data_IF_951006336509
#
_entry.id   IF_951006336509
#
_cell.length_a   1.000
_cell.length_b   1.000
_cell.length_c   1.000
_cell.angle_alpha   90.00
_cell.angle_beta   90.00
_cell.angle_gamma   90.00
#
_symmetry.space_group_name_H-M   'P 1'
#
loop_
_entity.id
_entity.type
_entity.pdbx_description
1 polymer ?
#
# COMPACT_ATOMS: atom_id res chain seq x y z
N UNK A 1 -28.37 -18.16 15.87
CA UNK A 1 -28.40 -16.81 14.97
C UNK A 1 -26.99 -16.59 14.80
N UNK A 2 -26.85 -15.99 16.05
CA UNK A 2 -25.42 -15.47 15.74
C UNK A 2 -24.06 -16.43 15.89
N UNK A 3 -24.25 -17.70 15.96
CA UNK A 3 -22.50 -18.87 15.09
C UNK A 3 -23.50 -19.05 13.94
N UNK A 4 -24.27 -18.90 13.34
CA UNK A 4 -24.47 -19.27 11.79
C UNK A 4 -24.31 -17.85 10.99
N UNK A 5 -24.04 -16.74 12.04
CA UNK A 5 -23.53 -15.36 11.06
C UNK A 5 -22.26 -15.41 11.09
N UNK A 6 -21.46 -15.75 11.82
CA UNK A 6 -20.49 -16.26 12.17
C UNK A 6 -19.44 -16.89 10.80
N UNK A 7 -20.44 -18.33 10.84
CA UNK A 7 -19.59 -19.03 9.64
C UNK A 7 -20.25 -18.78 7.83
N UNK A 8 -21.41 -18.18 7.92
CA UNK A 8 -22.13 -17.40 6.55
C UNK A 8 -20.62 -16.04 6.40
N UNK A 9 -20.16 -14.96 7.39
CA UNK A 9 -19.21 -14.46 7.16
C UNK A 9 -18.45 -14.88 6.61
N UNK A 10 -17.32 -15.73 7.61
CA UNK A 10 -16.19 -16.24 6.95
C UNK A 10 -16.14 -17.62 5.62
N UNK A 11 -17.60 -17.98 5.38
CA UNK A 11 -18.17 -18.47 4.12
C UNK A 11 -18.05 -17.63 2.95
N UNK A 12 -18.67 -16.48 2.91
CA UNK A 12 -18.44 -15.44 1.86
C UNK A 12 -17.17 -15.35 1.91
N UNK A 13 -15.96 -14.54 2.87
CA UNK A 13 -14.94 -14.38 2.35
C UNK A 13 -13.92 -15.60 2.51
N UNK A 14 -14.05 -16.66 2.46
CA UNK A 14 -13.20 -17.87 1.79
C UNK A 14 -13.63 -17.99 0.45
N UNK A 15 -14.68 -18.24 0.22
CA UNK A 15 -15.47 -18.15 -1.24
C UNK A 15 -14.85 -17.03 -2.55
N UNK A 16 -14.46 -15.79 -1.93
CA UNK A 16 -14.16 -14.79 -2.76
C UNK A 16 -12.47 -14.69 -3.02
N UNK A 17 -11.46 -15.19 -2.26
CA UNK A 17 -10.30 -15.17 -2.01
C UNK A 17 -9.70 -16.31 -2.81
N UNK A 18 -10.53 -17.53 -2.68
CA UNK A 18 -9.97 -19.12 -3.47
C UNK A 18 -10.20 -19.08 -4.99
N UNK A 19 -11.21 -18.24 -5.71
CA UNK A 19 -11.29 -17.97 -6.57
C UNK A 19 -10.66 -17.19 -7.91
N UNK A 20 -9.71 -16.14 -6.76
CA UNK A 20 -8.64 -14.88 -7.96
C UNK A 20 -7.37 -15.41 -8.81
N UNK A 21 -7.18 -16.87 -8.64
CA UNK A 21 -6.03 -17.35 -9.71
C UNK A 21 -4.91 -16.75 -9.31
N UNK A 22 -4.69 -15.50 -8.68
CA UNK A 22 -3.48 -14.76 -7.83
C UNK A 22 -2.38 -16.13 -7.68
N UNK A 23 -1.41 -15.35 -8.54
CA UNK A 23 -0.32 -15.97 -8.68
C UNK A 23 1.00 -15.32 -7.54
N UNK A 24 1.32 -16.26 -6.93
CA UNK A 24 2.70 -15.84 -5.61
C UNK A 24 3.70 -15.99 -6.38
N UNK A 25 4.74 -15.18 -6.53
CA UNK A 25 6.19 -15.42 -6.74
C UNK A 25 6.98 -15.24 -5.75
N UNK A 26 7.69 -15.81 -4.73
CA UNK A 26 8.99 -15.72 -4.03
C UNK A 26 10.27 -15.75 -4.74
N UNK A 27 10.95 -14.32 -4.87
CA UNK A 27 12.21 -14.05 -4.99
C UNK A 27 13.12 -14.00 -3.70
N UNK A 28 14.12 -15.04 -4.33
CA UNK A 28 14.86 -15.92 -2.82
C UNK A 28 16.47 -15.47 -3.59
N UNK A 29 17.31 -14.87 -2.29
CA UNK A 29 18.64 -14.46 -2.83
C UNK A 29 19.53 -15.11 -2.04
N UNK A 30 20.16 -16.17 -2.22
CA UNK A 30 20.71 -16.94 -1.10
C UNK A 30 21.82 -17.27 -1.68
N UNK A 31 22.88 -18.20 -1.53
CA UNK A 31 24.26 -18.55 -2.30
C UNK A 31 24.50 -18.62 -3.24
N UNK A 32 23.72 -19.53 -4.14
CA UNK A 32 23.40 -20.11 -4.96
C UNK A 32 23.14 -18.37 -6.20
N UNK A 33 22.94 -17.53 -5.38
CA UNK A 33 22.37 -16.31 -6.29
C UNK A 33 20.49 -15.95 -6.22
N UNK A 34 20.33 -14.49 -7.34
CA UNK A 34 18.61 -14.40 -7.19
C UNK A 34 18.06 -15.65 -7.81
N UNK A 35 16.83 -16.14 -7.43
CA UNK A 35 15.75 -17.06 -7.63
C UNK A 35 14.28 -16.83 -8.11
N UNK A 36 13.49 -16.69 -8.64
CA UNK A 36 12.19 -16.43 -8.27
C UNK A 36 11.13 -17.82 -8.42
N UNK A 37 10.70 -17.84 -7.44
CA UNK A 37 9.58 -19.47 -7.84
C UNK A 37 8.38 -19.18 -7.74
N UNK A 38 7.27 -19.45 -8.53
CA UNK A 38 5.78 -19.13 -8.80
C UNK A 38 5.38 -20.77 -7.87
N UNK A 39 4.93 -19.60 -6.47
CA UNK A 39 4.18 -20.68 -5.36
C UNK A 39 3.23 -21.63 -6.21
N UNK A 40 2.28 -20.98 -6.93
CA UNK A 40 1.19 -21.60 -7.88
C UNK A 40 1.47 -22.92 -8.68
N UNK A 41 2.71 -23.03 -8.72
CA UNK A 41 3.39 -24.13 -9.42
C UNK A 41 3.37 -25.62 -8.34
N UNK A 42 3.23 -25.35 -7.39
CA UNK A 42 3.49 -26.62 -6.43
C UNK A 42 2.42 -27.47 -6.76
N UNK A 43 1.34 -27.05 -6.88
CA UNK A 43 -0.09 -27.75 -7.10
C UNK A 43 -0.56 -28.17 -5.36
N UNK A 44 -0.14 -27.51 -4.33
CA UNK A 44 -0.46 -27.66 -2.96
C UNK A 44 -0.06 -26.34 -2.54
N UNK A 45 -1.29 -26.23 -1.20
CA UNK A 45 -1.31 -25.04 -0.08
C UNK A 45 -0.21 -24.99 0.87
N UNK A 46 0.68 -26.20 1.21
CA UNK A 46 1.41 -25.89 1.89
C UNK A 46 2.78 -26.33 1.36
N UNK A 47 3.65 -25.36 1.32
CA UNK A 47 5.02 -25.63 0.60
C UNK A 47 6.35 -25.37 1.44
N UNK A 48 7.24 -26.54 1.64
CA UNK A 48 7.91 -26.33 2.58
C UNK A 48 9.72 -25.98 2.86
N UNK A 49 10.11 -25.79 3.07
CA UNK A 49 11.35 -24.60 2.70
C UNK A 49 12.67 -24.85 4.12
N UNK A 50 14.35 -24.68 3.67
CA UNK A 50 14.93 -25.33 4.32
C UNK A 50 16.02 -25.27 3.39
N UNK A 51 17.31 -25.90 4.08
CA UNK A 51 18.27 -25.70 3.26
C UNK A 51 18.56 -27.48 2.41
N UNK A 52 17.89 -28.63 3.26
CA UNK A 52 17.53 -30.08 2.38
C UNK A 52 16.87 -29.98 1.27
N UNK A 53 17.54 -30.95 0.65
CA UNK A 53 16.72 -30.98 -1.04
C UNK A 53 14.99 -31.91 -0.30
N UNK A 54 15.13 -32.45 0.56
CA UNK A 54 13.67 -33.07 0.97
C UNK A 54 12.49 -32.03 1.00
N UNK A 55 12.92 -30.73 0.80
CA UNK A 55 11.66 -29.63 0.96
C UNK A 55 11.51 -29.04 -0.13
N UNK A 56 10.25 -28.69 -0.69
CA UNK A 56 10.22 -27.98 -1.60
C UNK A 56 10.60 -27.17 -2.31
N UNK A 57 10.92 -26.07 -1.50
CA UNK A 57 11.78 -25.41 -2.13
C UNK A 57 13.66 -25.29 -1.26
N UNK A 58 14.09 -25.81 -1.84
CA UNK A 58 16.01 -25.84 -1.27
C UNK A 58 16.78 -24.92 -1.19
N UNK A 59 16.55 -24.00 -0.22
CA UNK A 59 17.70 -23.39 -0.27
C UNK A 59 18.89 -23.36 -0.46
N UNK A 60 19.95 -22.85 -1.08
CA UNK A 60 21.59 -23.05 -0.94
C UNK A 60 22.14 -22.00 0.46
N UNK A 61 22.09 -22.22 1.32
CA UNK A 61 22.88 -21.45 2.65
C UNK A 61 23.05 -22.21 3.77
N UNK A 62 24.40 -22.45 3.83
CA UNK A 62 24.38 -23.03 5.27
C UNK A 62 23.98 -21.95 7.12
N UNK A 63 23.49 -21.43 6.94
CA UNK A 63 22.51 -20.55 7.43
C UNK A 63 20.64 -20.40 7.79
N UNK A 64 20.54 -21.62 6.99
CA UNK A 64 18.85 -22.29 7.25
C UNK A 64 19.15 -23.03 7.60
N UNK A 65 18.21 -23.64 8.77
CA UNK A 65 18.27 -24.92 8.55
C UNK A 65 17.81 -26.14 7.73
N UNK A 66 18.20 -26.82 7.89
CA UNK A 66 17.67 -28.52 6.99
C UNK A 66 16.44 -27.98 6.89
N UNK A 67 14.99 -28.05 7.41
CA UNK A 67 13.90 -27.71 7.32
C UNK A 67 13.61 -26.83 8.04
N UNK A 68 13.16 -24.83 7.55
CA UNK A 68 12.90 -23.89 8.40
C UNK A 68 11.82 -23.60 8.51
N UNK A 69 11.11 -23.86 8.22
CA UNK A 69 9.25 -23.72 7.71
C UNK A 69 8.58 -24.12 6.70
N UNK A 70 7.55 -23.48 6.66
CA UNK A 70 6.10 -23.58 5.35
C UNK A 70 5.71 -22.23 5.21
N UNK A 71 5.81 -22.08 3.70
CA UNK A 71 4.96 -21.13 3.55
C UNK A 71 3.35 -21.89 3.03
N UNK A 72 2.36 -21.04 3.34
CA UNK A 72 0.92 -21.52 3.22
C UNK A 72 -0.32 -20.71 2.45
N UNK A 73 -0.21 -21.27 1.15
CA UNK A 73 -0.78 -19.81 0.59
C UNK A 73 -2.76 -20.43 0.96
N UNK A 74 -2.88 -19.27 2.17
CA UNK A 74 -4.67 -19.13 2.15
C UNK A 74 -5.09 -18.44 1.26
N UNK A 75 -6.25 -18.44 2.28
CA UNK A 75 -7.51 -17.64 1.34
C UNK A 75 -6.95 -15.82 1.85
N UNK A 76 -5.86 -15.65 2.61
CA UNK A 76 -5.55 -14.25 3.05
C UNK A 76 -4.45 -13.78 2.33
N UNK A 77 -4.05 -14.45 1.34
CA UNK A 77 -2.70 -14.17 0.83
C UNK A 77 -1.62 -15.87 1.37
N UNK A 78 -0.56 -15.47 1.66
CA UNK A 78 0.29 -16.18 1.64
C UNK A 78 1.01 -16.45 3.50
N UNK A 79 1.08 -17.16 4.07
CA UNK A 79 1.55 -17.19 5.46
C UNK A 79 2.89 -17.96 5.44
N UNK A 80 3.97 -17.45 5.72
CA UNK A 80 5.49 -17.77 6.23
C UNK A 80 5.27 -18.20 7.58
N UNK A 81 5.73 -19.33 8.17
CA UNK A 81 5.93 -20.28 9.53
C UNK A 81 7.22 -20.24 9.77
N UNK A 82 8.03 -20.21 10.94
CA UNK A 82 9.43 -20.81 10.88
C UNK A 82 9.26 -21.87 11.98
N UNK A 83 9.39 -22.88 11.66
CA UNK A 83 9.23 -23.95 12.00
C UNK A 83 11.21 -24.15 13.26
N UNK A 84 11.93 -23.47 12.82
CA UNK A 84 13.40 -23.56 12.83
C UNK A 84 13.33 -23.34 14.42
N UNK A 85 14.03 -23.90 15.77
CA UNK A 85 13.77 -23.51 17.06
C UNK A 85 15.62 -22.51 17.34
N UNK A 86 15.82 -22.40 16.20
CA UNK A 86 17.81 -22.30 15.91
C UNK A 86 17.65 -21.10 15.40
N UNK A 87 16.97 -20.96 14.12
CA UNK A 87 17.15 -20.16 13.50
C UNK A 87 16.29 -18.79 13.31
N UNK A 88 16.07 -18.07 14.19
CA UNK A 88 15.41 -16.87 13.40
C UNK A 88 15.18 -16.43 12.12
N UNK A 89 14.04 -15.89 12.18
CA UNK A 89 13.29 -15.20 10.59
C UNK A 89 13.10 -13.81 11.18
N UNK A 90 13.56 -12.60 10.11
CA UNK A 90 13.72 -11.75 10.94
C UNK A 90 12.57 -10.76 9.41
N UNK A 91 11.70 -9.91 9.89
CA UNK A 91 10.91 -9.35 9.27
C UNK A 91 11.37 -7.76 8.94
N UNK A 92 10.28 -7.03 8.64
CA UNK A 92 10.47 -5.57 9.22
C UNK A 92 10.77 -4.94 10.05
N UNK A 93 11.69 -4.01 10.42
CA UNK A 93 11.52 -3.50 11.84
C UNK A 93 12.83 -4.32 12.13
N UNK A 94 13.65 -5.04 11.98
CA UNK A 94 14.41 -6.13 11.98
C UNK A 94 13.98 -6.79 13.19
N UNK A 95 12.23 -7.15 13.65
CA UNK A 95 11.63 -8.07 14.43
C UNK A 95 11.98 -9.46 14.42
N UNK A 96 12.08 -9.93 15.09
CA UNK A 96 12.28 -11.76 14.91
C UNK A 96 10.57 -12.05 14.68
N UNK A 97 9.98 -13.10 13.87
CA UNK A 97 9.17 -13.61 13.21
C UNK A 97 9.05 -15.13 13.26
N UNK A 98 7.63 -15.50 13.80
CA UNK A 98 7.27 -16.84 13.72
C UNK A 98 6.78 -17.22 12.54
N UNK A 99 5.34 -16.66 12.24
CA UNK A 99 4.28 -16.44 11.85
C UNK A 99 4.04 -15.07 11.25
N UNK A 100 3.97 -14.63 9.43
CA UNK A 100 3.75 -13.57 9.40
C UNK A 100 2.42 -13.35 7.85
N UNK A 101 2.16 -13.03 7.28
CA UNK A 101 1.32 -12.86 5.79
C UNK A 101 2.43 -12.05 5.37
N UNK A 102 2.33 -12.57 4.19
CA UNK A 102 3.86 -11.88 3.02
C UNK A 102 2.59 -11.10 2.10
N UNK A 103 2.84 -10.05 1.64
CA UNK A 103 2.11 -9.05 1.02
C UNK A 103 2.96 -8.60 -0.40
N UNK A 104 2.43 -7.74 -1.31
CA UNK A 104 3.37 -7.19 -2.31
C UNK A 104 4.51 -7.01 -1.79
N UNK A 105 5.87 -7.29 -1.97
CA UNK A 105 7.26 -6.59 -1.94
C UNK A 105 7.51 -6.88 -0.51
N UNK A 106 6.56 -7.64 0.65
CA UNK A 106 7.01 -7.63 2.15
C UNK A 106 8.64 -8.66 1.67
N UNK A 107 9.43 -8.48 2.51
CA UNK A 107 10.78 -9.64 2.75
C UNK A 107 10.87 -10.15 3.83
N UNK A 108 11.32 -11.68 3.74
CA UNK A 108 11.84 -12.11 5.46
C UNK A 108 13.27 -12.55 5.20
N UNK A 109 14.58 -11.99 6.22
CA UNK A 109 15.88 -12.40 5.91
C UNK A 109 15.68 -13.66 7.22
N UNK A 110 16.89 -14.52 6.90
CA UNK A 110 17.87 -15.34 7.56
C UNK A 110 19.00 -14.95 7.82
N UNK A 111 19.97 -14.52 8.58
CA UNK A 111 21.03 -14.05 8.80
C UNK A 111 21.66 -14.68 9.83
N UNK A 112 22.89 -14.85 9.69
CA UNK A 112 23.98 -14.68 11.16
C UNK A 112 24.94 -13.66 11.27
N UNK A 113 24.40 -13.00 12.09
CA UNK A 113 24.63 -11.64 12.92
C UNK A 113 25.78 -10.97 12.73
N UNK A 114 26.62 -12.60 12.95
CA UNK A 114 28.26 -12.35 12.93
C UNK A 114 28.57 -11.95 11.82
N UNK A 115 28.57 -12.97 10.83
CA UNK A 115 29.24 -13.10 9.28
C UNK A 115 28.09 -12.05 8.02
N UNK A 116 27.07 -11.61 8.81
CA UNK A 116 26.53 -10.76 8.06
C UNK A 116 26.15 -11.50 6.57
N UNK A 117 25.98 -13.06 7.00
CA UNK A 117 25.84 -13.99 5.65
C UNK A 117 24.18 -14.97 6.33
N UNK A 118 23.26 -14.80 4.67
CA UNK A 118 22.33 -15.95 4.63
C UNK A 118 21.79 -15.52 3.54
N UNK A 119 20.48 -15.21 3.70
CA UNK A 119 19.45 -15.00 2.52
C UNK A 119 18.31 -14.09 2.78
N UNK A 120 18.23 -13.29 1.38
CA UNK A 120 16.39 -12.76 1.68
C UNK A 120 15.51 -13.78 0.77
N UNK A 121 14.04 -13.21 1.51
CA UNK A 121 13.47 -14.08 0.36
C UNK A 121 12.12 -12.11 0.42
N UNK A 122 11.81 -12.34 -0.64
CA UNK A 122 10.65 -11.11 -1.16
C UNK A 122 9.81 -11.53 -1.83
N UNK A 123 8.17 -11.28 -1.25
CA UNK A 123 7.41 -11.58 -1.92
C UNK A 123 6.54 -10.93 -3.14
N UNK A 124 5.79 -11.50 -3.81
CA UNK A 124 5.32 -10.61 -5.01
C UNK A 124 4.18 -11.05 -5.62
N UNK A 125 2.86 -10.54 -5.66
CA UNK A 125 1.30 -11.10 -6.19
C UNK A 125 1.60 -10.26 -7.77
N UNK A 126 1.33 -11.37 -8.59
CA UNK A 126 0.72 -11.76 -9.85
C UNK A 126 1.67 -11.19 -10.86
N UNK A 127 2.91 -11.18 -10.35
CA UNK A 127 4.00 -10.87 -11.36
C UNK A 127 5.25 -11.09 -11.05
N UNK A 128 5.76 -11.88 -12.37
CA UNK A 128 6.62 -12.94 -12.72
C UNK A 128 8.28 -11.10 -12.10
N UNK A 129 9.22 -11.05 -11.30
CA UNK A 129 10.11 -10.36 -10.72
C UNK A 129 11.29 -10.69 -11.24
N UNK A 130 11.19 -11.39 -12.59
CA UNK A 130 12.25 -12.15 -12.80
C UNK A 130 13.54 -10.81 -13.29
N UNK A 131 13.06 -9.59 -13.62
CA UNK A 131 14.24 -8.78 -13.91
C UNK A 131 14.55 -7.82 -12.98
N UNK A 132 15.56 -8.55 -12.05
CA UNK A 132 16.06 -7.37 -10.73
C UNK A 132 17.33 -6.74 -11.83
N UNK A 133 17.49 -5.66 -11.20
CA UNK A 133 18.65 -4.82 -12.21
C UNK A 133 19.74 -4.62 -11.29
N UNK A 134 21.04 -4.70 -11.77
CA UNK A 134 21.77 -4.78 -10.47
C UNK A 134 22.96 -3.33 -11.01
N UNK A 135 23.23 -2.75 -10.06
CA UNK A 135 24.05 -1.44 -10.17
C UNK A 135 26.03 -2.34 -9.74
N UNK A 136 26.81 -1.69 -10.13
CA UNK A 136 28.39 -2.30 -9.31
C UNK A 136 28.56 -1.31 -8.66
N UNK A 137 28.86 -1.33 -7.01
CA UNK A 137 29.52 -0.17 -6.25
C UNK A 137 31.05 0.10 -6.33
N UNK A 138 31.34 1.00 -7.02
CA UNK A 138 32.61 1.53 -6.93
C UNK A 138 32.92 2.11 -5.76
N UNK A 139 34.24 2.03 -5.89
CA UNK A 139 34.86 3.38 -4.25
C UNK A 139 34.36 4.77 -4.54
N UNK A 140 33.21 5.35 -3.76
CA UNK A 140 33.08 6.54 -4.27
C UNK A 140 31.83 6.71 -3.92
N UNK A 141 31.02 7.82 -4.39
CA UNK A 141 29.82 7.91 -4.24
C UNK A 141 29.05 7.50 -5.31
N UNK A 142 27.94 6.67 -4.80
CA UNK A 142 27.02 6.43 -5.82
C UNK A 142 25.55 6.91 -5.59
N UNK A 143 25.29 7.70 -6.92
CA UNK A 143 23.88 8.78 -6.40
C UNK A 143 22.48 8.28 -6.77
N UNK A 144 21.14 8.21 -6.07
CA UNK A 144 20.08 7.40 -6.71
C UNK A 144 19.05 8.81 -6.31
N UNK A 145 18.06 9.12 -7.75
CA UNK A 145 17.28 9.58 -7.51
C UNK A 145 16.60 9.75 -8.56
N UNK A 146 15.76 10.59 -8.66
CA UNK A 146 14.52 11.08 -10.11
C UNK A 146 15.40 11.72 -11.70
N UNK A 147 15.89 12.08 -10.81
CA UNK A 147 17.66 12.96 -12.13
C UNK A 147 18.09 12.09 -12.41
N UNK A 148 18.09 12.45 -14.20
CA UNK A 148 18.91 11.88 -15.18
C UNK A 148 20.34 11.80 -15.01
N UNK A 149 20.81 12.56 -14.10
CA UNK A 149 22.17 12.60 -13.40
C UNK A 149 22.83 11.75 -12.57
N UNK A 150 21.70 11.20 -12.23
CA UNK A 150 21.72 10.06 -10.72
C UNK A 150 22.57 8.61 -11.22
N UNK A 151 23.43 8.35 -10.45
CA UNK A 151 24.00 7.19 -11.27
C UNK A 151 22.53 5.68 -11.22
N UNK A 152 21.88 5.62 -10.13
CA UNK A 152 20.57 4.89 -9.98
C UNK A 152 19.49 5.40 -10.55
N UNK A 153 18.65 5.65 -11.38
CA UNK A 153 17.70 6.98 -12.16
C UNK A 153 16.22 6.08 -11.91
N UNK A 154 15.52 6.39 -10.93
CA UNK A 154 14.31 5.60 -10.14
C UNK A 154 13.00 6.72 -10.65
N UNK A 155 12.39 5.76 -10.97
CA UNK A 155 10.56 6.55 -11.00
C UNK A 155 10.47 8.02 -10.19
N UNK A 156 9.92 8.90 -10.65
CA UNK A 156 9.92 10.31 -10.07
C UNK A 156 8.86 9.76 -9.40
N UNK A 157 8.18 9.23 -9.62
CA UNK A 157 7.02 9.71 -8.15
C UNK A 157 7.21 9.15 -6.58
N UNK A 158 7.14 10.05 -5.90
CA UNK A 158 7.53 10.27 -4.48
C UNK A 158 9.14 10.16 -4.22
N UNK A 159 9.94 10.40 -5.67
CA UNK A 159 11.52 10.02 -5.54
C UNK A 159 11.98 11.29 -5.96
N UNK A 160 13.05 12.17 -4.79
CA UNK A 160 13.55 13.36 -5.06
C UNK A 160 14.50 13.56 -6.41
N UNK A 161 14.48 14.38 -6.80
CA UNK A 161 15.55 14.66 -8.14
C UNK A 161 16.99 13.64 -7.15
N UNK A 162 17.59 14.14 -6.37
CA UNK A 162 18.91 13.36 -5.53
C UNK A 162 18.27 13.25 -3.91
N UNK A 163 17.51 11.68 -4.41
CA UNK A 163 16.98 11.15 -3.10
C UNK A 163 18.25 10.51 -2.01
N UNK A 164 19.24 9.77 -2.33
CA UNK A 164 19.86 9.09 -1.60
C UNK A 164 21.43 9.32 -2.12
N UNK A 165 22.12 9.16 -1.44
CA UNK A 165 23.93 9.16 -1.55
C UNK A 165 24.60 7.84 -1.08
N UNK A 166 25.05 6.91 -1.65
CA UNK A 166 25.76 5.88 -1.36
C UNK A 166 27.07 6.05 -1.07
N UNK A 167 27.87 5.91 0.15
CA UNK A 167 29.68 6.16 -0.28
C UNK A 167 29.95 5.08 0.66
N UNK A 168 30.95 4.42 -0.50
CA UNK A 168 31.66 3.16 -0.70
C UNK A 168 33.23 3.88 -0.01
N UNK A 169 33.98 3.33 1.17
CA UNK A 169 34.93 3.70 1.26
C UNK A 169 35.73 2.03 1.78
N UNK A 170 36.66 1.65 1.31
CA UNK A 170 37.03 -0.05 1.39
C UNK A 170 36.00 -0.52 1.40
N UNK A 171 35.63 -1.67 2.26
CA UNK A 171 35.09 -2.07 2.85
C UNK A 171 33.54 -1.72 3.87
N UNK A 172 33.41 -0.42 4.11
CA UNK A 172 32.38 0.33 4.53
C UNK A 172 31.62 1.09 3.75
N UNK A 173 30.43 0.69 3.78
CA UNK A 173 29.36 1.37 2.89
C UNK A 173 28.10 1.78 3.60
N UNK A 174 28.16 3.02 3.54
CA UNK A 174 27.59 3.95 3.77
C UNK A 174 26.03 4.45 3.05
N UNK A 175 24.95 5.08 3.82
CA UNK A 175 23.82 5.74 2.79
C UNK A 175 23.80 7.06 3.48
N UNK A 176 23.37 7.89 2.77
CA UNK A 176 22.88 9.21 3.38
C UNK A 176 21.49 9.68 2.78
N UNK A 177 20.68 9.91 3.25
CA UNK A 177 19.16 10.87 2.33
C UNK A 177 19.44 12.08 2.00
N UNK A 178 19.41 13.03 0.91
CA UNK A 178 19.60 14.18 0.69
C UNK A 178 18.11 15.28 0.99
N UNK A 179 17.56 14.91 1.75
CA UNK A 179 16.50 15.62 2.18
C UNK A 179 15.38 15.03 1.40
N UNK A 180 14.96 14.48 0.90
CA UNK A 180 13.73 13.25 0.75
C UNK A 180 12.54 13.63 1.15
N UNK A 181 11.68 13.91 0.65
CA UNK A 181 10.17 14.20 1.78
C UNK A 181 9.83 12.75 2.27
N UNK A 182 9.86 11.71 1.18
CA UNK A 182 9.59 10.29 2.04
C UNK A 182 10.74 9.39 2.98
N UNK A 183 11.75 9.60 2.75
CA UNK A 183 13.46 9.28 3.39
C UNK A 183 13.71 7.91 2.92
N UNK A 184 14.33 7.22 3.73
CA UNK A 184 15.50 6.08 3.24
C UNK A 184 14.83 5.19 4.29
N UNK A 185 14.46 3.70 4.02
CA UNK A 185 14.29 2.93 5.01
C UNK A 185 15.41 1.73 4.76
N UNK A 186 15.39 1.40 5.50
CA UNK A 186 16.69 0.10 6.13
C UNK A 186 16.24 -0.81 7.06
N UNK A 187 15.81 -2.05 6.31
CA UNK A 187 14.97 -2.99 6.90
C UNK A 187 13.99 -2.66 7.35
N UNK A 188 13.15 -1.99 7.03
CA UNK A 188 12.06 -1.06 7.23
C UNK A 188 12.04 -0.21 8.20
N UNK A 189 13.59 0.67 8.83
CA UNK A 189 13.75 1.56 9.67
C UNK A 189 13.93 2.96 8.97
N UNK A 190 13.53 3.98 9.16
CA UNK A 190 13.92 5.10 8.39
C UNK A 190 14.88 5.70 8.90
N UNK A 191 16.16 6.45 8.23
CA UNK A 191 16.83 6.85 8.59
C UNK A 191 16.37 8.28 8.74
N UNK A 192 17.14 9.47 9.07
CA UNK A 192 16.91 10.97 9.40
C UNK A 192 17.34 11.20 8.36
N UNK A 193 16.81 12.35 7.59
CA UNK A 193 17.53 13.59 6.17
C UNK A 193 19.09 13.47 6.71
N UNK A 194 19.02 13.83 7.94
CA UNK A 194 20.51 14.63 8.52
C UNK A 194 21.89 13.37 8.70
N UNK A 195 21.41 12.01 8.86
CA UNK A 195 22.47 10.88 9.24
C UNK A 195 22.66 9.77 8.33
N UNK A 196 23.84 9.50 8.32
CA UNK A 196 24.46 8.43 7.57
C UNK A 196 24.43 7.49 8.20
N UNK A 197 23.63 6.07 7.59
CA UNK A 197 23.49 4.88 7.79
C UNK A 197 24.23 4.02 7.12
N UNK A 198 25.30 2.98 8.13
CA UNK A 198 26.08 1.78 7.85
C UNK A 198 24.97 0.65 7.19
N UNK A 199 25.52 0.33 5.97
CA UNK A 199 24.61 -0.69 4.90
C UNK A 199 25.46 -1.96 5.32
N UNK A 200 25.00 -2.71 5.90
CA UNK A 200 25.75 -4.72 6.00
C UNK A 200 25.10 -5.38 4.56
N UNK A 201 26.14 -6.41 3.95
CA UNK A 201 25.05 -7.35 3.08
C UNK A 201 24.15 -7.55 3.48
N UNK A 202 23.37 -8.03 2.58
CA UNK A 202 21.65 -8.16 2.55
C UNK A 202 20.54 -7.30 3.66
N UNK A 203 21.25 -5.87 3.71
CA UNK A 203 20.32 -4.81 4.18
C UNK A 203 19.51 -4.45 2.42
N UNK A 204 17.62 -5.13 3.51
CA UNK A 204 16.90 -4.04 2.33
C UNK A 204 16.38 -3.05 2.10
N UNK A 205 16.97 -1.97 1.32
CA UNK A 205 16.48 -0.48 1.25
C UNK A 205 15.44 -0.22 0.54
N UNK A 206 14.61 0.91 1.32
CA UNK A 206 13.73 1.49 0.56
C UNK A 206 13.62 2.38 0.23
N UNK A 207 12.83 3.12 -1.13
CA UNK A 207 13.37 3.97 -1.35
C UNK A 207 12.07 4.54 -2.51
N UNK A 208 11.05 5.20 -1.97
CA UNK A 208 9.89 5.53 -2.51
C UNK A 208 9.02 4.02 -2.57
N UNK A 209 8.47 3.09 -4.25
CA UNK A 209 8.37 2.18 -4.28
C UNK A 209 9.71 1.20 -5.12
N UNK A 210 10.32 1.49 -4.97
CA UNK A 210 12.30 0.68 -5.20
C UNK A 210 12.51 -0.10 -4.04
N UNK A 211 12.53 -1.32 -4.17
CA UNK A 211 13.54 -2.32 -3.08
C UNK A 211 14.95 -2.28 -3.63
N UNK A 212 15.76 -2.13 -2.41
CA UNK A 212 17.45 -2.01 -3.16
C UNK A 212 17.67 -3.67 -2.08
N UNK A 213 18.85 -3.79 -2.34
CA UNK A 213 19.24 -4.96 -1.72
C UNK A 213 20.74 -5.01 -1.71
N UNK A 214 21.64 -4.65 -0.57
CA UNK A 214 22.78 -4.66 -1.00
C UNK A 214 23.79 -6.20 -0.22
N UNK A 215 24.24 -6.69 -1.85
CA UNK A 215 24.61 -8.14 -2.13
C UNK A 215 25.98 -7.61 -2.61
N UNK A 216 26.99 -8.08 -1.60
CA UNK A 216 28.45 -7.86 -1.53
C UNK A 216 28.74 -6.70 -1.92
N UNK A 217 29.26 -6.26 -3.28
CA UNK A 217 29.64 -5.01 -3.85
C UNK A 217 28.33 -4.44 -4.68
N UNK A 218 27.36 -4.78 -5.32
CA UNK A 218 26.69 -4.72 -5.98
C UNK A 218 25.36 -4.60 -5.18
N UNK A 219 24.53 -3.13 -5.69
CA UNK A 219 23.04 -3.40 -5.41
C UNK A 219 22.37 -3.81 -6.71
N UNK A 220 21.46 -4.77 -6.05
CA UNK A 220 20.24 -5.43 -6.48
C UNK A 220 19.21 -4.64 -6.33
N UNK A 221 17.92 -3.92 -7.47
CA UNK A 221 17.20 -3.21 -7.26
C UNK A 221 16.02 -3.54 -8.37
N UNK A 222 14.71 -3.16 -7.85
CA UNK A 222 13.68 -3.09 -8.70
C UNK A 222 12.65 -2.03 -8.06
N UNK A 223 11.80 -1.76 -8.83
CA UNK A 223 10.67 -1.44 -8.77
C UNK A 223 9.79 -2.25 -9.14
N UNK A 224 8.84 -2.12 -7.66
CA UNK A 224 7.37 -2.56 -7.51
C UNK A 224 6.36 -1.79 -8.06
N UNK A 225 4.89 -2.42 -8.07
CA UNK A 225 4.16 -1.83 -8.70
C UNK A 225 3.55 -0.75 -8.37
N UNK A 226 2.85 0.51 -9.24
CA UNK A 226 3.04 1.84 -8.25
C UNK A 226 1.37 1.05 -7.65
N UNK A 227 1.00 2.34 -6.83
CA UNK A 227 0.03 1.55 -5.88
C UNK A 227 0.55 1.27 -4.33
N UNK A 228 -0.25 1.24 -3.46
CA UNK A 228 0.00 0.09 -2.13
C UNK A 228 -1.54 -0.98 -2.07
N UNK A 229 -1.03 -1.65 -1.60
CA UNK A 229 -1.54 -3.21 -0.76
C UNK A 229 -2.14 -2.44 0.35
N UNK A 230 -2.80 -2.49 0.66
CA UNK A 230 -3.90 -2.16 2.20
C UNK A 230 -4.13 -3.93 2.46
N UNK A 231 -3.66 -4.81 3.60
CA UNK A 231 -4.44 -5.44 4.28
C UNK A 231 -5.22 -5.12 5.70
N UNK A 232 -6.57 -5.26 5.53
CA UNK A 232 -7.12 -4.66 6.92
C UNK A 232 -7.73 -5.98 7.63
N UNK A 233 -7.19 -6.87 8.88
CA UNK A 233 -6.78 -8.42 9.32
C UNK A 233 -8.11 -7.71 10.44
N UNK A 234 -8.98 -8.25 10.58
CA UNK A 234 -10.04 -8.57 11.64
C UNK A 234 -9.93 -7.05 12.58
N UNK A 235 -10.45 -6.25 11.70
CA UNK A 235 -10.30 -5.05 12.78
C UNK A 235 -11.90 -4.67 12.87
N UNK A 236 -11.61 -4.54 14.35
CA UNK A 236 -12.86 -4.30 15.37
C UNK A 236 -12.48 -2.27 16.08
N UNK A 237 -13.74 -2.05 15.60
CA UNK A 237 -14.07 -0.71 15.76
C UNK A 237 -14.75 -0.60 17.25
N UNK A 238 -14.83 0.44 18.88
CA UNK A 238 -15.67 0.37 19.46
C UNK A 238 -15.81 1.40 19.88
N UNK A 239 -16.76 2.18 19.97
CA UNK A 239 -16.64 3.53 20.79
C UNK A 239 -17.98 3.56 21.51
N UNK A 240 -17.48 4.24 22.38
CA UNK A 240 -18.31 4.77 23.73
C UNK A 240 -19.34 5.69 24.03
N UNK A 241 -20.69 5.65 23.38
CA UNK A 241 -22.17 6.59 23.26
C UNK A 241 -22.20 6.44 24.96
N UNK A 242 -22.38 7.93 25.43
CA UNK A 242 -23.23 7.88 26.94
C UNK A 242 -22.16 6.52 27.53
N UNK A 243 -23.24 5.98 28.35
CA UNK A 243 -22.88 4.64 28.78
C UNK A 243 -23.03 3.17 28.79
N UNK A 244 -22.87 3.09 27.55
CA UNK A 244 -22.82 1.95 26.62
C UNK A 244 -21.96 2.24 25.41
N UNK A 245 -20.72 0.85 25.47
CA UNK A 245 -19.88 0.54 24.16
C UNK A 245 -20.32 0.09 23.22
N UNK A 246 -20.67 0.65 21.66
CA UNK A 246 -21.22 0.40 20.88
C UNK A 246 -20.37 -0.47 19.69
N UNK A 247 -20.01 -1.33 19.22
CA UNK A 247 -19.28 -1.73 17.86
C UNK A 247 -19.74 -1.26 16.97
N UNK A 248 -18.92 -0.48 16.15
CA UNK A 248 -19.08 0.50 14.86
C UNK A 248 -18.66 -0.59 13.60
N UNK A 249 -17.46 -1.17 13.94
CA UNK A 249 -16.89 -2.23 12.94
C UNK A 249 -16.71 -3.59 13.54
N UNK A 250 -17.43 -4.86 12.89
CA UNK A 250 -17.38 -5.35 13.40
C UNK A 250 -16.44 -6.81 13.09
N UNK A 251 -15.60 -6.97 13.12
CA UNK A 251 -14.29 -8.14 12.59
C UNK A 251 -14.05 -8.13 10.62
N UNK A 252 -13.75 -7.05 10.19
CA UNK A 252 -13.88 -6.31 8.91
C UNK A 252 -12.62 -7.06 8.44
N UNK A 253 -12.25 -7.86 7.67
CA UNK A 253 -10.89 -8.73 6.95
C UNK A 253 -11.00 -8.10 5.60
N UNK A 254 -10.51 -7.52 4.96
CA UNK A 254 -9.87 -7.46 3.45
C UNK A 254 -8.82 -7.01 2.51
N UNK A 255 -8.51 -7.69 1.63
CA UNK A 255 -7.39 -7.40 0.85
C UNK A 255 -7.39 -6.79 -0.44
N UNK A 256 -7.07 -5.06 -0.41
CA UNK A 256 -6.91 -4.29 -1.80
C UNK A 256 -5.56 -4.39 -2.36
N UNK A 257 -5.94 -4.64 -3.39
CA UNK A 257 -4.23 -4.56 -4.25
C UNK A 257 -3.94 -3.44 -4.80
N UNK A 258 -2.64 -3.25 -5.23
CA UNK A 258 -2.17 -1.81 -5.93
C UNK A 258 -2.96 -1.96 -7.26
N UNK A 259 -3.21 -0.70 -6.74
CA UNK A 259 -4.15 0.34 -8.43
C UNK A 259 -5.26 -0.16 -8.42
N UNK A 260 -6.24 -0.85 -7.36
CA UNK A 260 -7.07 -1.38 -7.27
C UNK A 260 -8.17 0.28 -7.20
N UNK A 261 -9.09 0.64 -7.41
CA UNK A 261 -10.50 1.02 -7.65
C UNK A 261 -11.59 1.23 -6.44
N UNK A 262 -11.92 0.98 -5.57
CA UNK A 262 -12.37 -0.12 -4.19
C UNK A 262 -13.64 0.90 -4.08
N UNK A 263 -14.93 0.54 -3.95
CA UNK A 263 -15.96 0.90 -2.91
C UNK A 263 -16.47 0.83 -2.05
N UNK A 264 -16.70 1.63 -1.18
CA UNK A 264 -17.89 0.83 0.09
C UNK A 264 -18.63 1.75 0.31
N UNK A 265 -19.98 0.68 0.56
CA UNK A 265 -21.37 0.61 -0.18
C UNK A 265 -21.69 0.40 0.86
N UNK A 266 -23.40 1.36 1.77
CA UNK A 266 -24.26 0.78 2.35
C UNK A 266 -24.73 2.06 3.07
N UNK A 267 -25.73 1.47 4.33
CA UNK A 267 -26.72 2.87 4.63
C UNK A 267 -26.17 3.62 5.29
N UNK A 268 -27.25 4.42 5.75
CA UNK A 268 -26.49 5.43 6.34
C UNK A 268 -25.95 5.23 7.93
N UNK A 269 -24.78 5.29 8.61
CA UNK A 269 -24.83 4.45 9.88
C UNK A 269 -24.24 3.07 10.07
N UNK A 270 -24.07 2.79 8.82
CA UNK A 270 -23.16 1.24 8.72
C UNK A 270 -22.06 1.24 8.70
N UNK A 271 -21.28 2.18 9.43
CA UNK A 271 -20.05 2.16 10.20
C UNK A 271 -18.73 2.11 8.83
N UNK A 272 -18.72 2.41 7.34
CA UNK A 272 -18.21 2.63 6.68
C UNK A 272 -16.97 3.71 6.67
N UNK A 273 -17.35 4.82 7.02
CA UNK A 273 -16.30 5.73 7.26
C UNK A 273 -15.59 5.91 8.66
N UNK A 274 -16.41 5.41 9.49
CA UNK A 274 -15.24 4.44 11.03
C UNK A 274 -14.43 3.49 10.66
N UNK A 275 -14.50 2.68 9.64
CA UNK A 275 -13.59 1.44 8.87
C UNK A 275 -12.77 1.94 8.27
N UNK A 276 -13.12 3.24 7.59
CA UNK A 276 -12.00 4.07 6.40
C UNK A 276 -11.19 4.51 7.46
N UNK A 277 -12.12 5.29 8.70
CA UNK A 277 -10.96 5.72 9.11
C UNK A 277 -9.77 4.98 9.73
N UNK A 278 -9.90 3.58 10.56
CA UNK A 278 -9.41 3.00 10.86
C UNK A 278 -8.30 2.56 9.99
N UNK A 279 -8.25 2.10 8.82
CA UNK A 279 -7.96 2.08 8.03
C UNK A 279 -6.95 2.63 7.12
N UNK A 280 -6.57 3.80 7.29
CA UNK A 280 -6.72 5.35 6.84
C UNK A 280 -5.27 6.11 7.99
N UNK A 281 -5.09 5.56 8.58
CA UNK A 281 -4.39 5.96 9.97
C UNK A 281 -5.12 7.20 10.21
N UNK A 282 -5.91 7.44 10.20
CA UNK A 282 -6.98 8.59 11.17
C UNK A 282 -6.99 8.57 12.41
N UNK A 283 -7.71 7.14 12.49
CA UNK A 283 -8.37 6.03 14.18
C UNK A 283 -7.63 4.91 14.16
N UNK A 284 -6.18 4.74 15.21
CA UNK A 284 -6.60 3.29 15.74
C UNK A 284 -8.29 2.52 15.70
N UNK A 285 -7.71 1.31 15.04
CA UNK A 285 -8.81 0.28 15.50
C UNK A 285 -8.68 0.03 16.92
N UNK A 286 -9.60 -0.36 17.55
CA UNK A 286 -9.73 -1.10 19.00
C UNK A 286 -8.98 -2.60 18.93
N UNK A 287 -9.16 -3.11 17.61
CA UNK A 287 -8.46 -4.53 17.86
C UNK A 287 -7.81 -4.74 16.09
N UNK A 288 -7.28 -6.08 15.96
CA UNK A 288 -6.92 -6.15 14.93
C UNK A 288 -5.60 -4.74 13.77
N UNK A 289 -5.41 -5.71 12.74
CA UNK A 289 -4.30 -4.88 12.10
C UNK A 289 -4.47 -4.48 10.75
N UNK A 290 -3.38 -3.17 10.45
CA UNK A 290 -3.64 -2.52 9.34
C UNK A 290 -2.44 -2.96 8.53
N UNK A 291 -2.02 -3.10 7.35
CA UNK A 291 -0.75 -3.61 6.64
C UNK A 291 -1.05 -2.65 5.54
N UNK A 292 -0.24 -1.73 5.12
CA UNK A 292 0.32 -1.32 3.89
C UNK A 292 1.84 -1.87 3.06
N UNK A 293 1.47 -2.14 2.31
CA UNK A 293 2.56 -3.51 1.64
C UNK A 293 3.56 -4.30 2.82
N UNK A 294 2.58 -4.90 3.36
CA UNK A 294 3.17 -5.73 4.44
C UNK A 294 3.41 -5.00 5.55
N UNK A 295 3.83 -3.90 5.97
CA UNK A 295 4.05 -2.85 7.31
C UNK A 295 3.24 -2.18 7.83
N UNK A 296 2.64 -2.64 9.50
CA UNK A 296 2.26 -2.42 9.99
C UNK A 296 1.75 -0.62 9.82
N UNK A 297 0.88 -0.03 9.69
CA UNK A 297 0.40 1.12 9.81
C UNK A 297 0.66 2.08 10.99
N UNK A 298 -0.22 1.04 11.92
CA UNK A 298 0.05 2.00 13.28
C UNK A 298 1.17 1.93 14.10
N UNK A 299 1.83 0.84 14.21
CA UNK A 299 3.47 0.84 14.65
C UNK A 299 4.39 1.66 13.57
N UNK A 300 4.11 2.44 12.10
CA UNK A 300 4.92 3.00 11.06
C UNK A 300 4.09 4.14 10.62
N UNK A 301 3.50 4.61 11.24
CA UNK A 301 2.74 5.83 10.87
C UNK A 301 3.13 7.09 10.60
N UNK A 302 3.84 7.18 11.15
CA UNK A 302 5.21 8.76 10.78
C UNK A 302 5.98 8.44 9.45
N UNK A 303 5.88 7.45 8.65
CA UNK A 303 6.82 7.07 7.49
C UNK A 303 5.78 6.91 6.37
N UNK A 304 4.29 6.06 6.74
CA UNK A 304 3.85 5.63 6.03
C UNK A 304 2.52 6.69 5.22
N UNK A 305 2.65 7.69 6.10
CA UNK A 305 1.24 8.58 5.86
C UNK A 305 1.37 9.47 5.17
N UNK A 306 3.09 9.85 4.29
CA UNK A 306 3.10 10.25 3.38
C UNK A 306 2.70 9.28 1.82
N UNK A 307 2.61 8.39 1.85
CA UNK A 307 1.91 7.82 0.89
C UNK A 307 0.25 7.71 0.69
N UNK A 308 -0.33 8.12 1.84
CA UNK A 308 -1.77 8.30 2.27
C UNK A 308 -2.33 9.42 1.83
N UNK A 309 -3.23 9.56 0.60
CA UNK A 309 -4.15 11.28 0.78
C UNK A 309 -5.25 10.54 1.64
N UNK A 310 -5.73 11.47 2.11
CA UNK A 310 -7.05 11.56 2.65
C UNK A 310 -8.20 12.86 2.34
N UNK A 311 -9.44 12.91 1.49
CA UNK A 311 -9.98 13.63 1.09
C UNK A 311 -11.28 13.39 2.33
N UNK A 312 -11.98 14.23 3.23
CA UNK A 312 -12.97 14.21 4.14
C UNK A 312 -13.98 14.58 3.40
N UNK A 313 -15.27 13.82 4.22
CA UNK A 313 -16.34 14.41 3.27
C UNK A 313 -16.60 16.16 3.23
N UNK A 314 -16.13 16.98 4.10
CA UNK A 314 -16.20 18.65 4.38
C UNK A 314 -14.88 18.62 3.97
N UNK A 315 -15.58 19.72 2.44
CA UNK A 315 -14.27 20.40 1.66
C UNK A 315 -12.92 20.80 2.29
N UNK A 316 -12.01 20.89 2.24
CA UNK A 316 -10.36 21.32 3.18
C UNK A 316 -10.08 22.53 2.58
N UNK A 317 -10.50 23.27 1.64
CA UNK A 317 -10.44 24.29 0.89
C UNK A 317 -10.79 25.69 1.63
N UNK A 318 -9.70 26.66 1.38
CA UNK A 318 -10.34 27.88 1.94
C UNK A 318 -10.82 28.74 1.23
N UNK A 319 -12.48 29.34 0.81
CA UNK A 319 -12.77 29.72 0.31
C UNK A 319 -12.82 31.22 -0.33
N UNK A 320 -11.65 31.75 0.79
CA UNK A 320 -11.53 33.28 0.61
C UNK A 320 -9.92 33.38 -0.64
N UNK A 321 -9.15 32.08 -0.92
CA UNK A 321 -8.25 31.92 -1.72
C UNK A 321 -8.52 31.64 -3.28
N UNK A 322 -8.02 31.82 -4.01
CA UNK A 322 -7.83 31.51 -5.36
C UNK A 322 -7.80 30.02 -5.24
N UNK A 323 -8.25 29.11 -6.43
CA UNK A 323 -7.29 28.08 -6.65
C UNK A 323 -5.89 28.13 -6.50
N UNK A 324 -5.48 28.62 -7.72
CA UNK A 324 -3.34 28.54 -7.77
C UNK A 324 -3.35 29.02 -6.52
N UNK A 325 -3.75 30.16 -5.54
CA UNK A 325 -3.50 30.69 -4.04
C UNK A 325 -2.99 29.33 -3.19
N UNK A 326 -4.57 28.34 -3.25
CA UNK A 326 -4.78 27.20 -2.87
C UNK A 326 -3.55 26.04 -2.91
N UNK A 327 -3.44 25.93 -3.91
CA UNK A 327 -2.68 25.04 -4.40
C UNK A 327 -0.83 25.35 -4.16
N UNK A 328 -0.74 26.49 -4.01
CA UNK A 328 0.79 27.04 -3.92
C UNK A 328 1.10 26.76 -2.58
N UNK A 329 0.04 26.76 -1.47
CA UNK A 329 0.48 26.76 0.00
C UNK A 329 0.34 25.53 0.07
N UNK A 330 -1.02 24.95 -0.71
CA UNK A 330 -0.25 23.33 0.10
C UNK A 330 0.51 22.65 -0.62
N UNK A 331 1.24 22.95 -2.28
CA UNK A 331 2.48 22.82 -2.41
C UNK A 331 4.00 22.81 -1.47
N UNK A 332 3.87 23.89 -1.21
CA UNK A 332 4.92 24.27 0.04
C UNK A 332 4.88 23.79 1.14
N UNK A 333 3.84 22.71 1.54
CA UNK A 333 3.48 22.15 2.80
C UNK A 333 3.79 20.45 2.63
N UNK A 334 3.42 20.30 1.77
CA UNK A 334 3.58 18.37 1.19
C UNK A 334 4.52 18.63 -0.14
N UNK A 335 5.39 19.13 -0.91
CA UNK A 335 6.41 19.16 -1.48
C UNK A 335 7.71 19.00 -0.74
N UNK A 336 8.90 18.42 -1.62
CA UNK A 336 10.24 18.81 -0.63
C UNK A 336 10.53 20.03 -0.44
N UNK A 337 11.16 19.94 0.33
CA UNK A 337 11.99 21.47 0.53
C UNK A 337 12.67 22.31 -0.52
N UNK A 338 13.21 21.26 -0.83
CA UNK A 338 14.41 21.54 -2.15
C UNK A 338 13.56 21.75 -3.04
N UNK A 339 11.91 21.76 -3.58
CA UNK A 339 11.73 21.87 -4.20
C UNK A 339 11.35 23.70 -5.15
N UNK A 340 11.86 23.74 -6.38
CA UNK A 340 12.01 24.67 -6.89
C UNK A 340 10.34 25.24 -6.92
N UNK A 341 10.24 26.89 -6.98
CA UNK A 341 9.13 27.20 -7.57
C UNK A 341 8.49 27.28 -9.05
N UNK A 342 9.56 26.24 -9.73
CA UNK A 342 9.34 26.11 -11.35
C UNK A 342 8.40 24.78 -11.47
N UNK A 343 8.99 23.87 -10.24
CA UNK A 343 8.77 22.31 -10.11
C UNK A 343 7.23 22.35 -9.41
N UNK A 344 7.38 23.01 -8.37
CA UNK A 344 6.02 23.43 -7.89
C UNK A 344 4.90 23.77 -8.86
N UNK A 345 5.09 24.57 -9.72
CA UNK A 345 4.02 25.30 -10.71
C UNK A 345 3.90 24.63 -11.88
N UNK A 346 4.54 23.93 -12.16
CA UNK A 346 4.65 22.50 -13.08
C UNK A 346 3.79 21.35 -12.59
N UNK A 347 4.21 20.93 -10.95
CA UNK A 347 2.90 19.77 -10.38
C UNK A 347 1.33 20.47 -10.36
N UNK A 348 1.79 21.46 -9.86
CA UNK A 348 0.11 22.75 -9.57
C UNK A 348 -0.30 22.06 -11.22
N UNK A 349 0.15 22.77 -12.22
CA UNK A 349 -0.39 22.38 -13.44
C UNK A 349 -0.77 21.34 -14.30
N UNK A 350 0.60 20.12 -13.69
CA UNK A 350 -0.36 18.49 -13.75
C UNK A 350 -1.34 18.22 -13.30
N UNK A 351 -1.61 18.80 -11.79
CA UNK A 351 -2.74 17.95 -10.91
C UNK A 351 -3.91 19.10 -11.63
N UNK A 352 -3.83 19.73 -11.81
CA UNK A 352 -4.84 20.93 -12.50
C UNK A 352 -5.64 19.94 -13.82
N UNK A 353 -5.06 19.69 -14.37
CA UNK A 353 -5.13 18.90 -15.38
C UNK A 353 -5.59 17.65 -15.32
N UNK A 354 -5.60 16.83 -14.64
CA UNK A 354 -5.68 15.07 -13.68
C UNK A 354 -7.27 15.31 -13.11
N UNK A 355 -7.81 16.51 -12.60
CA UNK A 355 -8.83 16.82 -11.86
C UNK A 355 -9.86 17.93 -12.60
N UNK A 356 -9.30 18.16 -13.91
CA UNK A 356 -10.29 18.85 -15.21
C UNK A 356 -10.48 19.98 -14.42
N UNK A 357 -9.49 20.99 -13.96
CA UNK A 357 -9.55 22.53 -13.46
C UNK A 357 -8.95 23.43 -13.81
N UNK A 358 -8.20 22.63 -15.37
CA UNK A 358 -7.26 23.81 -15.81
C UNK A 358 -8.84 25.09 -16.53
N UNK A 359 -7.94 26.23 -16.52
CA UNK A 359 -8.66 27.44 -16.57
C UNK A 359 -9.62 27.75 -15.81
N UNK A 360 -9.32 27.65 -14.28
CA UNK A 360 -10.34 28.06 -13.32
C UNK A 360 -8.89 28.60 -11.96
N UNK A 361 -7.61 28.24 -12.56
CA UNK A 361 -6.59 28.68 -11.34
C UNK A 361 -6.92 30.26 -10.71
N UNK A 362 -7.51 31.07 -11.59
CA UNK A 362 -7.63 32.90 -10.72
C UNK A 362 -9.10 32.58 -10.43
N UNK A 363 -9.89 31.62 -10.39
CA UNK A 363 -11.49 31.47 -9.45
C UNK A 363 -11.29 31.85 -7.90
N UNK A 364 -11.55 32.16 -7.21
CA UNK A 364 -12.34 32.23 -6.12
C UNK A 364 -12.35 30.61 -6.12
N UNK A 365 -12.06 29.80 -4.50
CA UNK A 365 -13.09 28.62 -4.28
C UNK A 365 -14.26 28.74 -4.22
N UNK A 366 -14.59 29.83 -3.34
CA UNK A 366 -16.09 30.25 -2.91
C UNK A 366 -17.35 30.28 -4.55
N UNK A 367 -16.31 30.74 -5.67
CA UNK A 367 -17.10 30.55 -6.96
C UNK A 367 -16.89 29.26 -7.65
N UNK A 368 -16.40 28.28 -7.43
CA UNK A 368 -16.44 27.26 -7.94
C UNK A 368 -17.59 26.66 -7.75
N UNK A 369 -18.39 25.47 -8.34
CA UNK A 369 -19.32 24.79 -8.47
C UNK A 369 -18.61 23.52 -7.25
N UNK A 370 -20.14 22.69 -6.50
CA UNK A 370 -19.84 21.87 -5.46
C UNK A 370 -18.80 20.70 -6.24
N UNK A 371 -19.01 20.47 -7.39
CA UNK A 371 -17.74 19.30 -8.02
C UNK A 371 -16.83 19.92 -7.91
N UNK A 372 -16.70 21.35 -8.94
CA UNK A 372 -15.24 21.68 -8.59
C UNK A 372 -14.79 21.94 -7.06
N UNK A 373 -15.11 21.99 -6.29
CA UNK A 373 -14.90 22.27 -5.24
C UNK A 373 -14.32 21.02 -4.53
N UNK A 374 -14.76 20.02 -4.94
CA UNK A 374 -14.64 18.97 -4.68
C UNK A 374 -13.30 18.15 -5.57
N UNK A 375 -13.32 18.46 -6.37
CA UNK A 375 -12.08 18.51 -7.58
C UNK A 375 -10.93 18.69 -7.00
N UNK A 376 -11.16 20.09 -6.55
CA UNK A 376 -10.06 20.67 -5.78
C UNK A 376 -9.21 20.42 -4.35
N UNK A 377 -10.61 19.74 -3.44
CA UNK A 377 -9.70 19.14 -2.84
C UNK A 377 -8.87 17.95 -2.61
N UNK A 378 -9.55 17.23 -3.98
CA UNK A 378 -8.32 15.82 -4.43
C UNK A 378 -7.37 16.58 -5.11
N UNK A 379 -6.92 18.16 -5.80
CA UNK A 379 -5.69 18.17 -6.24
C UNK A 379 -4.73 18.60 -5.10
N UNK A 380 -5.57 19.40 -4.43
CA UNK A 380 -4.80 19.39 -2.64
C UNK A 380 -3.74 17.98 -2.24
N UNK A 381 -4.84 16.99 -2.29
CA UNK A 381 -4.09 15.78 -1.61
C UNK A 381 -2.71 15.09 -2.74
N UNK A 382 -3.40 15.62 -4.15
CA UNK A 382 -2.68 15.20 -5.49
C UNK A 382 -0.89 15.70 -5.23
N UNK A 383 -0.52 17.00 -5.04
CA UNK A 383 -0.05 17.64 -4.59
C UNK A 383 1.20 17.02 -4.12
N UNK A 384 1.31 15.71 -3.44
CA UNK A 384 2.20 14.74 -2.19
C UNK A 384 2.37 13.54 -3.45
N UNK A 385 1.82 13.67 -4.43
CA UNK A 385 1.71 12.08 -5.06
C UNK A 385 1.30 11.14 -4.41
N UNK A 386 0.16 10.41 -3.79
CA UNK A 386 0.24 9.39 -2.41
C UNK A 386 0.03 8.46 -3.39
N UNK A 387 -0.01 7.04 -3.44
CA UNK A 387 0.00 6.16 -3.93
C UNK A 387 -1.32 5.51 -3.41
N UNK A 388 -1.51 6.05 -2.18
CA UNK A 388 -3.19 5.40 -1.68
C UNK A 388 -4.05 6.89 -0.94
N UNK A 389 -5.08 6.61 -1.98
CA UNK A 389 -6.07 7.54 -1.56
C UNK A 389 -7.44 7.41 -1.28
N UNK A 390 -8.16 7.62 0.04
CA UNK A 390 -9.27 7.47 0.92
C UNK A 390 -10.31 8.95 0.35
N UNK A 391 -11.74 8.50 -0.10
CA UNK A 391 -12.49 9.32 -0.13
C UNK A 391 -13.52 9.53 0.64
N UNK A 392 -14.21 9.93 1.37
CA UNK A 392 -15.33 10.40 1.99
C UNK A 392 -16.35 10.60 1.49
N UNK A 393 -16.85 10.05 0.65
CA UNK A 393 -18.22 10.95 0.26
C UNK A 393 -18.13 11.74 -0.70
N UNK A 394 -17.05 11.75 -1.65
CA UNK A 394 -16.75 12.63 -2.47
C UNK A 394 -17.41 13.38 -3.75
N UNK A 395 -18.76 12.73 -3.40
CA UNK A 395 -19.99 12.97 -4.63
C UNK A 395 -21.21 13.30 -3.83
N UNK A 396 -21.08 13.56 -2.73
CA UNK A 396 -22.59 13.60 -2.07
C UNK A 396 -22.70 15.28 -2.49
N UNK A 397 -24.23 14.93 -2.37
CA UNK A 397 -24.99 16.77 -2.90
C UNK A 397 -24.56 16.77 -4.64
N UNK A 398 -23.97 15.89 -5.08
CA UNK A 398 -24.06 16.44 -6.62
C UNK A 398 -24.85 15.44 -7.65
N UNK A 399 -25.02 16.26 -8.70
CA UNK A 399 -26.02 15.84 -9.82
C UNK A 399 -24.98 14.65 -10.54
N UNK A 400 -25.52 13.88 -10.94
CA UNK A 400 -25.60 12.66 -11.51
C UNK A 400 -24.24 12.51 -13.05
N UNK A 401 -24.28 13.59 -13.19
CA UNK A 401 -23.69 14.06 -14.33
C UNK A 401 -22.08 14.22 -13.88
N UNK A 402 -21.97 15.12 -12.96
CA UNK A 402 -21.10 15.81 -12.17
C UNK A 402 -20.25 14.41 -11.10
N UNK A 403 -21.08 14.04 -10.52
CA UNK A 403 -20.79 12.73 -9.69
C UNK A 403 -19.64 11.75 -10.61
N UNK A 404 -20.45 11.17 -12.03
CA UNK A 404 -19.75 10.24 -13.02
C UNK A 404 -18.84 11.03 -13.56
N UNK A 405 -18.67 12.33 -13.18
CA UNK A 405 -16.91 13.16 -14.07
C UNK A 405 -16.04 13.08 -12.92
N UNK A 406 -16.28 12.89 -11.52
CA UNK A 406 -15.77 12.67 -10.66
C UNK A 406 -14.90 10.87 -10.34
N UNK A 407 -16.00 10.02 -10.52
CA UNK A 407 -16.27 8.83 -10.90
C UNK A 407 -14.64 8.46 -11.64
N UNK A 408 -15.05 8.56 -12.99
CA UNK A 408 -14.54 8.73 -14.62
C UNK A 408 -12.40 9.45 -13.72
N UNK A 409 -12.41 10.50 -13.13
CA UNK A 409 -11.24 10.82 -12.76
C UNK A 409 -10.39 9.92 -12.03
N UNK A 410 -11.32 9.44 -10.80
CA UNK A 410 -11.01 8.38 -9.37
C UNK A 410 -10.47 7.29 -10.62
N UNK A 411 -11.17 6.26 -11.45
CA UNK A 411 -11.01 5.52 -12.11
C UNK A 411 -9.55 5.65 -12.92
N UNK A 412 -9.64 6.65 -13.45
CA UNK A 412 -8.61 7.07 -14.45
C UNK A 412 -7.25 7.43 -13.36
N UNK A 413 -7.26 8.44 -12.27
CA UNK A 413 -6.18 7.84 -11.09
C UNK A 413 -5.96 6.48 -11.13
N UNK A 414 -6.98 5.47 -10.66
CA UNK A 414 -6.32 3.69 -10.59
C UNK A 414 -5.61 3.30 -11.82
N UNK A 415 -6.25 3.91 -12.85
CA UNK A 415 -5.35 3.35 -14.09
C UNK A 415 -3.55 4.07 -13.90
N UNK A 416 -3.78 4.96 -13.63
CA UNK A 416 -2.29 5.47 -13.36
C UNK A 416 -1.21 4.84 -12.14
N UNK A 417 -1.64 3.79 -11.83
CA UNK A 417 -1.50 3.69 -10.42
C UNK A 417 -1.17 3.76 -9.02
N UNK A 418 -2.35 4.33 -8.82
CA UNK A 418 -3.19 5.23 -7.83
C UNK A 418 -3.92 3.98 -6.91
N UNK A 419 -3.71 3.44 -5.76
CA UNK A 419 -4.76 2.70 -5.36
C UNK A 419 -5.81 3.30 -4.17
N UNK A 420 -7.34 3.48 -4.83
CA UNK A 420 -8.48 4.18 -4.38
C UNK A 420 -9.41 3.41 -3.64
N UNK A 421 -10.03 4.11 -2.66
CA UNK A 421 -10.92 4.17 -1.74
C UNK A 421 -11.74 4.65 -1.62
N UNK A 422 -13.10 4.66 -2.00
CA UNK A 422 -14.21 5.65 -1.58
C UNK A 422 -15.46 5.35 -0.91
N UNK A 423 -15.64 5.76 0.17
CA UNK A 423 -17.12 5.65 0.49
C UNK A 423 -17.80 6.41 -0.01
N UNK A 424 -19.11 5.86 -0.78
CA UNK A 424 -20.47 6.27 -0.92
C UNK A 424 -21.64 5.66 -0.52
N UNK A 425 -22.94 6.13 -0.38
CA UNK A 425 -24.00 5.88 -0.43
C UNK A 425 -24.46 5.65 -2.23
N UNK A 426 -23.97 6.08 -2.86
CA UNK A 426 -24.96 6.33 -4.38
C UNK A 426 -24.13 4.95 -5.27
N UNK A 427 -24.70 4.27 -6.04
CA UNK A 427 -25.22 3.11 -6.60
C UNK A 427 -24.37 3.15 -8.11
N UNK A 428 -25.21 4.75 -8.61
CA UNK A 428 -25.12 4.67 -9.89
C UNK A 428 -23.56 4.34 -10.95
N UNK A 429 -22.83 4.15 -10.67
CA UNK A 429 -21.10 4.37 -10.97
C UNK A 429 -19.95 3.08 -10.64
N UNK A 430 -20.60 2.50 -9.82
CA UNK A 430 -19.90 1.07 -9.36
C UNK A 430 -19.18 0.57 -9.78
N UNK A 431 -20.21 0.29 -11.31
CA UNK A 431 -19.55 -0.74 -12.26
C UNK A 431 -18.18 -0.16 -12.88
N UNK A 432 -17.95 1.58 -12.60
CA UNK A 432 -16.10 1.97 -12.94
C UNK A 432 -14.94 1.07 -11.66
N UNK A 433 -15.66 0.68 -10.15
CA UNK A 433 -14.94 0.23 -9.55
C UNK A 433 -14.34 -1.21 -10.12
N UNK A 434 -13.31 -1.77 -9.66
CA UNK A 434 -12.43 -2.86 -9.66
C UNK A 434 -13.51 -3.69 -8.57
N UNK A 435 -13.94 -3.27 -7.56
CA UNK A 435 -14.39 -4.17 -6.19
C UNK A 435 -15.64 -3.28 -5.70
N UNK A 436 -16.30 -3.86 -4.77
CA UNK A 436 -17.36 -2.99 -4.18
C UNK A 436 -17.49 -4.02 -2.71
N UNK A 437 -17.60 -3.24 -1.62
CA UNK A 437 -17.48 -3.96 0.05
C UNK A 437 -18.82 -3.34 0.33
N UNK A 438 -19.99 -4.04 0.50
CA UNK A 438 -21.04 -3.92 1.36
C UNK A 438 -21.27 -4.38 2.47
N UNK A 439 -21.43 -2.99 3.19
CA UNK A 439 -21.45 -3.32 4.69
C UNK A 439 -22.70 -2.84 5.08
N UNK A 440 -23.90 -3.82 5.81
CA UNK A 440 -24.86 -3.59 6.86
C UNK A 440 -24.35 -3.05 8.05
N UNK A 441 -25.73 -3.22 8.53
CA UNK A 441 -26.03 -2.85 10.04
C UNK A 441 -24.71 -3.10 11.03
N UNK A 442 -24.07 -2.37 12.14
CA UNK A 442 -23.08 -2.31 12.88
C UNK A 442 -21.99 -2.62 12.56
N UNK A 443 -21.52 -2.47 10.98
CA UNK A 443 -20.43 -2.31 9.94
C UNK A 443 -19.91 -3.72 9.60
N UNK A 444 -20.91 -4.34 9.65
CA UNK A 444 -20.65 -6.20 9.14
C UNK A 444 -20.17 -5.73 7.70
N UNK A 445 -19.18 -6.69 7.47
CA UNK A 445 -18.71 -6.87 5.97
C UNK A 445 -19.64 -7.88 5.12
N UNK A 446 -21.18 -7.30 4.72
CA UNK A 446 -21.85 -8.28 3.97
C UNK A 446 -21.42 -9.20 2.61
N UNK A 447 -20.52 -8.45 1.66
CA UNK A 447 -19.64 -8.58 0.87
C UNK A 447 -18.50 -8.11 0.19
N UNK A 448 -17.85 -8.54 0.01
CA UNK A 448 -16.11 -7.93 -0.95
C UNK A 448 -16.03 -8.62 -2.30
N UNK A 449 -16.18 -7.68 -3.39
CA UNK A 449 -15.58 -8.21 -4.75
C UNK A 449 -16.25 -7.41 -5.64
N UNK A 450 -16.00 -7.94 -7.21
CA UNK A 450 -16.44 -7.34 -8.16
C UNK A 450 -17.59 -6.83 -8.43
N UNK A 451 -17.82 -5.39 -9.09
CA UNK A 451 -19.60 -5.13 -9.13
C UNK A 451 -20.76 -6.26 -9.76
N UNK A 452 -20.56 -7.17 -10.45
CA UNK A 452 -21.08 -8.15 -11.13
C UNK A 452 -21.16 -9.37 -9.94
N UNK A 453 -20.17 -9.47 -9.57
CA UNK A 453 -20.44 -10.51 -8.44
C UNK A 453 -21.23 -10.55 -7.03
N UNK A 454 -21.31 -9.33 -7.15
CA UNK A 454 -22.26 -8.68 -5.70
C UNK A 454 -23.70 -8.85 -6.28
N UNK A 455 -23.66 -8.54 -7.48
CA UNK A 455 -25.64 -8.78 -8.29
C UNK A 455 -25.72 -10.04 -8.43
N UNK A 456 -24.91 -11.01 -8.63
CA UNK A 456 -25.11 -12.17 -8.58
C UNK A 456 -25.03 -12.95 -7.27
N UNK A 457 -24.23 -12.88 -6.04
CA UNK A 457 -24.10 -13.11 -5.32
C UNK A 457 -25.68 -12.81 -4.27
N UNK A 458 -26.28 -11.78 -4.51
CA UNK A 458 -27.27 -11.00 -3.75
C UNK A 458 -28.42 -11.35 -4.64
N UNK A 459 -28.39 -11.84 -5.72
CA UNK A 459 -29.04 -12.24 -6.84
C UNK A 459 -30.26 -11.09 -6.82
N UNK A 460 -29.66 -10.34 -7.47
CA UNK A 460 -30.36 -9.19 -7.78
C UNK A 460 -30.08 -8.43 -8.99
N UNK A 461 -30.63 -7.39 -9.27
CA UNK A 461 -30.13 -6.82 -11.24
C UNK A 461 -29.57 -5.40 -10.56
N UNK A 462 -30.03 -4.92 -9.38
CA UNK A 462 -29.58 -3.74 -9.34
C UNK A 462 -29.38 -3.12 -8.01
N UNK A 463 -27.62 -2.27 -7.73
CA UNK A 463 -26.80 -2.80 -6.75
C UNK A 463 -28.10 -1.97 -5.64
N UNK A 464 -29.54 -1.36 -5.80
CA UNK A 464 -30.14 -0.37 -5.19
C UNK A 464 -31.00 -1.37 -3.98
N UNK A 465 -30.89 -2.42 -5.38
CA UNK A 465 -31.98 -3.26 -4.48
C UNK A 465 -31.19 -4.03 -3.22
N UNK A 466 -30.05 -4.35 -3.32
CA UNK A 466 -28.79 -4.56 -2.02
C UNK A 466 -29.20 -3.85 -0.55
N UNK A 467 -29.72 -2.64 -1.02
CA UNK A 467 -29.80 -1.82 0.52
C UNK A 467 -30.79 -2.43 1.12
N UNK A 468 -31.70 -2.99 0.69
CA UNK A 468 -33.30 -3.79 1.13
C UNK A 468 -32.58 -5.10 1.81
N UNK A 469 -31.69 -5.58 1.70
CA UNK A 469 -30.94 -7.15 1.85
C UNK A 469 -29.98 -6.96 2.95
N UNK A 470 -29.47 -5.83 3.39
CA UNK A 470 -28.32 -5.95 4.31
C UNK A 470 -28.69 -5.15 5.33
#
# INVERSE_FOLDING_TARGET
MKKENRELDDYVHLRHVAQNGENYFLTILDDAGLQTINLSTFGKNKISFGSSFNNDIAISSNFVDDHQGYLEITEYGVLISNDSLQVPMIGNGNQIIDDVYLSEGSFVKIIDKASQKGIVMIMSINKNLDEWESYNLTPGNTTIGSSGTCNIVLSPAGIAKHHATIHRILNKTTISDEGSLNGIYINGQMISSSQQATLNNLDVIFIGNTKLILYENKLLYQIFEKGIQLDAIDIVKKVKIKFKTREISSHVSMSIKPSEFVAFVGGSGAGKSTFMKCISGVTPPTSGTVLLNGENLYDNYENLKYNIGYVPQDDIVFSNLTLHDTLQYAAKLRMPDNTSAKERNARIKEVLDIVNLTGFENSYIRQLSGGQRKRASIAVELLADPNLFFLDEPTSGLDPGTERSIMKTLREMSQMGKTIILVTHNTLNLHLCDKVAFFGDSGHLCFYGSPQEALNFFGVNDFVDIYTLI
#
